data_IF_784228128953
#
_entry.id   IF_784228128953
#
_cell.length_a   1.000
_cell.length_b   1.000
_cell.length_c   1.000
_cell.angle_alpha   90.00
_cell.angle_beta   90.00
_cell.angle_gamma   90.00
#
_symmetry.space_group_name_H-M   'P 1'
#
loop_
_entity.id
_entity.type
_entity.pdbx_description
1 polymer ?
#
# COMPACT_ATOMS: atom_id res chain seq x y z
N UNK A 1 -17.44 -16.75 -24.48
CA UNK A 1 -16.47 -15.90 -23.90
C UNK A 1 -16.29 -15.08 -23.46
N UNK A 2 -16.57 -14.28 -22.37
CA UNK A 2 -16.94 -13.41 -21.29
C UNK A 2 -15.60 -12.72 -21.03
N UNK A 3 -14.92 -12.15 -21.87
CA UNK A 3 -13.63 -11.41 -21.16
C UNK A 3 -14.58 -10.29 -20.49
N UNK A 4 -14.81 -11.06 -19.19
CA UNK A 4 -15.43 -10.09 -18.11
C UNK A 4 -14.12 -9.41 -17.49
N UNK A 5 -14.08 -7.96 -17.74
CA UNK A 5 -14.21 -7.23 -16.74
C UNK A 5 -13.02 -7.22 -16.06
N UNK A 6 -11.47 -7.08 -16.60
CA UNK A 6 -10.59 -7.74 -15.45
C UNK A 6 -10.33 -6.11 -14.84
N UNK A 7 -11.13 -5.13 -14.82
CA UNK A 7 -11.31 -4.05 -14.06
C UNK A 7 -12.57 -4.01 -12.87
N UNK A 8 -12.64 -5.27 -12.58
CA UNK A 8 -13.87 -5.65 -11.77
C UNK A 8 -12.46 -5.91 -10.15
N UNK A 9 -12.55 -5.26 -9.33
CA UNK A 9 -11.89 -5.14 -8.06
C UNK A 9 -11.14 -5.87 -7.91
N UNK A 10 -10.18 -6.05 -8.27
CA UNK A 10 -8.91 -7.20 -7.65
C UNK A 10 -8.88 -6.62 -5.97
N UNK A 11 -9.34 -7.91 -5.22
CA UNK A 11 -9.44 -7.55 -3.87
C UNK A 11 -8.30 -6.88 -3.31
N UNK A 12 -8.78 -6.07 -2.34
CA UNK A 12 -7.44 -5.46 -1.22
C UNK A 12 -6.26 -6.56 -0.63
N UNK A 13 -7.06 -7.54 -0.57
CA UNK A 13 -5.91 -9.22 -0.17
C UNK A 13 -5.11 -9.50 -1.40
N UNK A 14 -5.54 -9.63 -2.71
CA UNK A 14 -4.44 -9.74 -3.65
C UNK A 14 -4.12 -8.76 -4.39
N UNK A 15 -4.25 -7.76 -3.58
CA UNK A 15 -3.12 -6.09 -4.23
C UNK A 15 -1.88 -6.42 -3.07
N UNK A 16 -2.60 -7.11 -1.64
CA UNK A 16 -1.77 -6.83 -0.33
C UNK A 16 -0.70 -8.26 -0.92
N UNK A 17 -1.57 -9.00 -1.74
CA UNK A 17 -0.48 -10.34 -1.69
C UNK A 17 0.63 -10.13 -3.32
N UNK A 18 0.01 -9.07 -3.94
CA UNK A 18 1.09 -8.64 -5.41
C UNK A 18 2.05 -7.79 -4.68
N UNK A 19 1.82 -6.76 -3.71
CA UNK A 19 2.66 -5.50 -3.13
C UNK A 19 3.61 -7.05 -1.98
N UNK A 20 3.52 -7.98 -1.54
CA UNK A 20 4.12 -8.46 -0.82
C UNK A 20 5.05 -9.19 -1.56
N UNK A 21 4.63 -9.65 -2.89
CA UNK A 21 5.64 -10.14 -3.72
C UNK A 21 6.85 -9.10 -4.35
N UNK A 22 6.38 -7.99 -4.12
CA UNK A 22 7.27 -6.64 -5.25
C UNK A 22 8.23 -5.71 -4.21
N UNK A 23 7.56 -6.17 -2.63
CA UNK A 23 8.65 -5.55 -1.84
C UNK A 23 9.93 -6.05 -1.60
N UNK A 24 10.58 -5.58 -1.29
CA UNK A 24 12.08 -5.80 -1.28
C UNK A 24 13.09 -5.05 0.27
N UNK A 25 14.49 -5.43 0.93
CA UNK A 25 14.64 -4.87 1.68
C UNK A 25 13.89 -4.36 3.09
N UNK A 26 13.97 -3.00 3.55
CA UNK A 26 13.39 -2.44 4.47
C UNK A 26 12.31 -2.31 4.68
N UNK A 27 11.66 -2.08 3.06
CA UNK A 27 9.85 -1.82 2.86
C UNK A 27 9.56 -3.33 3.21
N UNK A 28 10.06 -4.34 2.61
CA UNK A 28 9.29 -6.05 2.96
C UNK A 28 9.31 -6.06 4.09
N UNK A 29 10.24 -5.98 5.25
CA UNK A 29 10.31 -6.22 6.27
C UNK A 29 9.33 -5.16 7.31
N UNK A 30 9.34 -4.27 6.94
CA UNK A 30 8.41 -3.15 7.49
C UNK A 30 6.75 -3.90 7.09
N UNK A 31 6.52 -3.94 5.85
CA UNK A 31 5.40 -4.65 5.68
C UNK A 31 5.14 -5.51 6.46
N UNK A 32 5.70 -6.66 6.58
CA UNK A 32 5.42 -8.00 7.60
C UNK A 32 5.56 -7.35 8.93
N UNK A 33 6.13 -6.63 9.17
CA UNK A 33 6.20 -6.34 10.82
C UNK A 33 4.99 -5.50 11.30
N UNK A 34 4.60 -4.92 10.14
CA UNK A 34 3.10 -4.03 10.65
C UNK A 34 1.99 -5.02 10.45
N UNK A 35 1.61 -6.02 9.23
CA UNK A 35 0.66 -6.82 8.74
C UNK A 35 1.33 -7.74 9.68
N UNK A 36 1.57 -8.06 10.96
CA UNK A 36 1.80 -9.35 11.62
C UNK A 36 1.20 -8.59 12.90
N UNK A 37 1.39 -7.56 13.16
CA UNK A 37 0.86 -6.66 14.63
C UNK A 37 -0.60 -6.88 14.37
N UNK A 38 -0.56 -5.57 13.13
CA UNK A 38 -2.50 -5.21 13.06
C UNK A 38 -2.54 -5.27 10.98
N UNK A 39 -3.34 -6.50 10.62
CA UNK A 39 -3.29 -6.26 9.23
C UNK A 39 -4.11 -4.81 8.25
N UNK A 40 -3.15 -4.77 7.25
CA UNK A 40 -3.96 -3.42 6.67
C UNK A 40 -5.61 -3.36 6.17
N UNK A 41 -6.47 -2.56 6.99
CA UNK A 41 -8.08 -2.96 6.26
C UNK A 41 -8.02 -2.52 4.91
N UNK A 42 -7.43 -1.33 4.51
CA UNK A 42 -7.73 -1.31 2.97
C UNK A 42 -6.55 -1.08 1.93
N UNK A 43 -6.22 -1.30 0.61
CA UNK A 43 -5.15 -0.95 0.04
C UNK A 43 -4.63 0.84 0.28
N UNK A 44 -5.61 1.19 0.11
CA UNK A 44 -5.65 2.93 0.40
C UNK A 44 -4.38 3.16 1.42
N UNK A 45 -5.19 2.40 2.72
CA UNK A 45 -4.05 2.66 4.06
C UNK A 45 -2.74 2.25 3.51
N UNK A 46 -2.60 1.02 3.01
CA UNK A 46 -1.08 0.66 2.85
C UNK A 46 -0.42 1.59 2.09
N UNK A 47 -1.11 2.21 1.29
CA UNK A 47 -0.56 3.17 0.00
C UNK A 47 -0.12 4.26 0.61
N UNK A 48 -0.80 4.96 1.66
CA UNK A 48 -0.75 5.86 2.98
C UNK A 48 0.51 5.68 3.27
N UNK A 49 0.61 4.48 4.65
CA UNK A 49 1.56 4.24 4.91
C UNK A 49 2.85 4.57 4.67
N UNK A 50 2.61 3.99 3.03
CA UNK A 50 3.89 3.67 2.54
C UNK A 50 4.53 4.48 1.75
N UNK A 51 3.95 5.82 1.42
CA UNK A 51 4.08 6.80 0.99
C UNK A 51 4.82 7.88 1.99
N UNK A 52 4.07 8.08 3.48
CA UNK A 52 4.54 8.35 4.66
C UNK A 52 6.03 8.02 4.86
N UNK A 53 5.98 6.62 5.23
CA UNK A 53 7.50 5.89 5.59
C UNK A 53 8.58 5.73 3.97
N UNK A 54 8.45 5.98 3.08
CA UNK A 54 9.06 5.43 2.10
C UNK A 54 9.04 6.32 0.69
N UNK A 55 8.47 7.49 0.88
CA UNK A 55 7.80 8.17 -0.36
C UNK A 55 9.14 9.36 -0.15
N UNK A 56 8.63 10.19 -1.27
CA UNK A 56 10.24 10.93 -1.36
C UNK A 56 9.76 12.47 -0.98
N UNK A 57 10.26 13.08 -0.04
CA UNK A 57 10.29 13.97 0.52
C UNK A 57 9.71 15.25 0.29
N UNK A 58 9.56 15.70 -0.91
CA UNK A 58 9.54 16.59 -1.93
C UNK A 58 7.97 15.79 -2.85
N UNK A 59 7.64 15.03 -2.84
CA UNK A 59 6.56 14.08 -3.69
C UNK A 59 4.97 15.01 -3.11
N UNK A 60 4.46 15.74 -3.73
CA UNK A 60 3.26 16.51 -3.62
C UNK A 60 2.17 15.57 -3.33
N UNK A 61 2.42 14.21 -2.92
CA UNK A 61 1.31 13.54 -2.47
C UNK A 61 1.68 13.01 -1.17
N UNK A 62 2.91 12.96 -0.97
CA UNK A 62 3.44 12.82 0.09
C UNK A 62 2.99 13.84 1.34
N UNK A 63 3.14 15.15 0.81
CA UNK A 63 3.37 16.57 1.17
C UNK A 63 2.22 16.62 1.23
N UNK A 64 1.24 16.37 0.35
CA UNK A 64 -0.54 16.61 0.88
C UNK A 64 -1.18 15.82 2.27
N UNK A 65 -0.81 13.96 1.75
CA UNK A 65 -1.24 13.65 2.59
C UNK A 65 -0.45 14.00 4.53
N UNK A 66 0.93 14.60 4.17
CA UNK A 66 1.08 14.71 5.36
C UNK A 66 0.44 16.53 6.36
N UNK A 67 0.24 17.05 5.67
CA UNK A 67 -0.85 18.20 5.77
C UNK A 67 -1.94 18.34 6.42
N UNK A 68 -2.81 16.53 5.71
CA UNK A 68 -3.88 15.60 6.08
C UNK A 68 -4.44 15.71 7.42
N UNK A 69 -2.76 14.73 7.97
CA UNK A 69 -2.75 14.16 9.04
C UNK A 69 -1.60 15.00 10.30
N UNK A 70 -2.07 16.75 10.25
CA UNK A 70 -1.31 17.57 11.05
C UNK A 70 -2.08 18.32 11.45
#
# INVERSE_FOLDING_TARGET
MEILNLRADYSDLNKFALAKSLLAGEAASWFHHQHSLLPFATWEQLKKDMMLRFGKRDDPERIALFLELA
#
